data_IF_962190603303
#
_entry.id   IF_962190603303
#
_cell.length_a   1.000
_cell.length_b   1.000
_cell.length_c   1.000
_cell.angle_alpha   90.00
_cell.angle_beta   90.00
_cell.angle_gamma   90.00
#
_symmetry.space_group_name_H-M   'P 1'
#
loop_
_entity.id
_entity.type
_entity.pdbx_description
1 polymer ?
#
# COMPACT_ATOMS: atom_id res chain seq x y z
N UNK A 1 3.99 1.33 -18.16
CA UNK A 1 4.50 0.12 -18.67
C UNK A 1 5.09 -1.44 -17.16
N UNK A 2 4.60 -1.97 -17.73
CA UNK A 2 5.06 -3.66 -16.72
C UNK A 2 6.54 -4.26 -17.74
N UNK A 3 7.19 -4.52 -16.76
CA UNK A 3 8.93 -5.29 -17.20
C UNK A 3 9.02 -6.36 -17.61
N UNK A 4 9.92 -6.88 -18.08
CA UNK A 4 10.24 -8.49 -18.51
C UNK A 4 9.67 -9.24 -17.15
N UNK A 5 10.10 -8.99 -15.86
CA UNK A 5 9.67 -9.61 -14.71
C UNK A 5 8.43 -9.38 -14.11
N UNK A 6 7.46 -8.94 -14.46
CA UNK A 6 5.90 -8.80 -14.58
C UNK A 6 5.72 -7.59 -13.55
N UNK A 7 6.59 -6.81 -12.93
CA UNK A 7 6.48 -6.09 -12.31
C UNK A 7 5.77 -4.53 -13.08
N UNK A 8 5.24 -3.54 -12.08
CA UNK A 8 4.80 -2.00 -12.80
C UNK A 8 5.84 -0.96 -12.94
N UNK A 9 7.31 -0.94 -13.62
CA UNK A 9 7.97 0.32 -13.71
C UNK A 9 9.14 -0.05 -14.98
N UNK A 10 10.02 0.63 -14.43
CA UNK A 10 11.48 0.04 -15.31
C UNK A 10 11.81 -1.37 -14.67
N UNK A 11 13.03 -1.97 -15.39
CA UNK A 11 13.31 -3.05 -15.46
C UNK A 11 14.69 -3.04 -13.94
N UNK A 12 14.87 -4.25 -13.23
CA UNK A 12 15.56 -4.06 -11.82
C UNK A 12 16.25 -5.68 -12.47
N UNK A 13 17.38 -5.92 -11.90
CA UNK A 13 18.19 -7.05 -11.85
C UNK A 13 17.37 -8.14 -11.00
N UNK A 14 17.48 -8.95 -11.42
CA UNK A 14 17.05 -10.13 -10.84
C UNK A 14 17.53 -10.52 -9.39
N UNK A 15 19.33 -10.46 -9.63
CA UNK A 15 20.41 -10.65 -8.50
C UNK A 15 20.55 -9.24 -8.38
N UNK A 16 20.25 -9.12 -6.72
CA UNK A 16 20.21 -7.49 -6.09
C UNK A 16 21.43 -7.04 -6.45
N UNK A 17 21.69 -6.29 -6.60
CA UNK A 17 23.43 -5.61 -6.46
C UNK A 17 23.78 -5.26 -5.53
N UNK A 18 25.16 -5.50 -5.10
CA UNK A 18 25.82 -4.80 -3.73
C UNK A 18 25.61 -3.64 -3.39
N UNK A 19 25.67 -3.31 -2.65
CA UNK A 19 25.16 -1.92 -2.10
C UNK A 19 24.08 -1.29 -2.33
N UNK A 20 23.04 -2.08 -2.66
CA UNK A 20 21.44 -1.59 -2.79
C UNK A 20 20.64 -2.06 -1.88
N UNK A 21 19.71 -1.27 -1.36
CA UNK A 21 18.36 -1.75 -0.63
C UNK A 21 17.54 -1.45 -0.87
N UNK A 22 17.04 -3.03 -1.60
CA UNK A 22 15.31 -3.17 -2.38
C UNK A 22 14.28 -3.34 -1.52
N UNK A 23 13.17 -2.07 -1.93
CA UNK A 23 11.98 -1.96 -1.53
C UNK A 23 10.62 -2.45 -2.24
N UNK A 24 9.71 -3.93 -1.79
CA UNK A 24 9.08 -4.29 -2.55
C UNK A 24 8.00 -3.43 -2.28
N UNK A 25 6.75 -2.29 -2.87
CA UNK A 25 5.65 -1.93 -2.50
C UNK A 25 4.54 -3.01 -2.81
N UNK A 26 3.60 -3.58 -1.94
CA UNK A 26 3.01 -4.64 -2.05
C UNK A 26 1.47 -4.01 -1.99
N UNK A 27 0.48 -4.30 -2.69
CA UNK A 27 -0.96 -4.04 -2.37
C UNK A 27 -1.67 -4.28 -3.55
N UNK A 28 -3.07 -3.71 -3.51
CA UNK A 28 -4.10 -4.18 -4.75
C UNK A 28 -3.55 -3.03 -5.66
N UNK A 29 -4.99 -2.49 -6.58
CA UNK A 29 -4.90 -1.62 -7.47
C UNK A 29 -4.30 -0.44 -6.99
N UNK A 30 -4.65 0.04 -6.21
CA UNK A 30 -3.91 1.64 -5.64
C UNK A 30 -2.70 1.37 -5.39
N UNK A 31 -2.13 0.48 -5.14
CA UNK A 31 -0.45 0.35 -5.26
C UNK A 31 0.23 0.11 -6.40
N UNK A 32 -0.86 -0.89 -7.15
CA UNK A 32 -0.48 -0.98 -8.93
C UNK A 32 -0.43 0.12 -9.40
N UNK A 33 -1.12 1.52 -8.73
CA UNK A 33 -1.50 2.74 -9.52
C UNK A 33 -2.44 2.96 -10.42
N UNK A 34 -3.86 2.35 -10.27
CA UNK A 34 -4.69 2.68 -11.09
C UNK A 34 -4.69 3.86 -11.20
N UNK A 35 -5.09 4.15 -12.05
CA UNK A 35 -5.60 5.80 -12.80
C UNK A 35 -4.20 6.45 -12.41
N UNK A 36 -2.88 6.21 -11.78
CA UNK A 36 -1.81 7.21 -12.27
C UNK A 36 -1.70 7.57 -13.58
N UNK A 37 -1.07 8.76 -14.03
CA UNK A 37 -0.98 9.79 -15.16
C UNK A 37 0.32 8.58 -15.79
N UNK A 38 1.31 8.51 -15.01
CA UNK A 38 2.86 7.51 -15.30
C UNK A 38 2.84 6.54 -14.62
N UNK A 39 4.18 6.31 -14.43
CA UNK A 39 5.06 5.02 -13.12
C UNK A 39 5.71 5.91 -12.46
N UNK A 40 5.97 6.97 -13.08
CA UNK A 40 6.61 8.07 -11.71
C UNK A 40 5.41 8.08 -11.21
N UNK A 41 4.54 8.60 -11.30
CA UNK A 41 3.45 9.34 -10.57
C UNK A 41 2.16 8.10 -9.84
N UNK A 42 2.79 7.07 -9.63
CA UNK A 42 2.59 5.42 -8.51
C UNK A 42 2.85 6.13 -7.15
N UNK A 43 2.49 5.33 -6.07
CA UNK A 43 3.09 5.61 -4.82
C UNK A 43 4.48 5.38 -4.79
N UNK A 44 4.61 3.70 -5.42
CA UNK A 44 6.48 3.59 -5.73
C UNK A 44 7.50 4.95 -6.22
N UNK A 45 6.64 5.37 -7.50
CA UNK A 45 7.30 5.84 -8.25
C UNK A 45 7.60 7.46 -7.15
N UNK A 46 6.48 7.98 -7.24
CA UNK A 46 7.06 9.60 -5.52
C UNK A 46 8.05 8.62 -4.82
N UNK A 47 7.44 7.46 -4.21
CA UNK A 47 8.81 7.08 -3.22
C UNK A 47 10.26 6.96 -3.46
N UNK A 48 10.23 6.54 -4.53
CA UNK A 48 11.48 6.12 -5.43
C UNK A 48 12.27 7.34 -5.72
N UNK A 49 11.25 8.78 -5.91
CA UNK A 49 11.99 10.28 -5.95
C UNK A 49 12.06 10.82 -4.33
N UNK A 50 11.64 10.81 -3.82
CA UNK A 50 11.93 10.90 -2.22
C UNK A 50 13.09 10.39 -1.84
N UNK A 51 12.88 9.48 -2.12
CA UNK A 51 14.40 8.72 -0.92
C UNK A 51 15.35 8.72 -1.95
N UNK A 52 15.82 9.29 -3.40
CA UNK A 52 16.62 9.30 -4.22
C UNK A 52 16.74 11.03 -3.73
N UNK A 53 16.27 11.95 -2.93
CA UNK A 53 16.73 13.18 -2.76
C UNK A 53 17.91 12.96 -1.42
N UNK A 54 17.77 11.80 -0.69
CA UNK A 54 18.86 11.75 0.18
C UNK A 54 19.99 10.99 -0.10
N UNK A 55 21.00 10.84 0.46
CA UNK A 55 21.97 10.46 0.79
C UNK A 55 21.91 9.35 1.44
N UNK A 56 22.04 7.89 1.39
CA UNK A 56 22.06 7.11 2.79
C UNK A 56 23.55 6.21 2.25
N UNK A 57 24.49 6.34 1.60
CA UNK A 57 25.48 6.01 1.53
C UNK A 57 25.10 4.66 0.29
N UNK A 58 24.39 4.50 0.08
CA UNK A 58 23.81 2.91 -0.99
C UNK A 58 22.66 3.14 -2.04
N UNK A 59 22.76 2.95 -2.94
CA UNK A 59 21.33 2.62 -3.82
C UNK A 59 20.31 2.15 -2.83
N UNK A 60 18.88 2.99 -3.57
CA UNK A 60 17.67 2.63 -3.22
C UNK A 60 16.50 2.04 -4.58
N UNK A 61 16.53 0.93 -4.17
CA UNK A 61 15.83 0.58 -5.52
C UNK A 61 14.05 0.25 -4.72
N UNK A 62 12.98 1.47 -5.13
CA UNK A 62 11.58 0.65 -5.09
C UNK A 62 10.98 0.36 -6.14
N UNK A 63 10.34 -0.91 -6.08
CA UNK A 63 9.63 -1.44 -7.01
C UNK A 63 8.15 -1.69 -6.53
N UNK A 64 7.44 -1.55 -7.75
CA UNK A 64 6.00 -1.37 -7.80
C UNK A 64 5.55 -2.95 -8.04
N UNK A 65 4.94 -3.44 -6.81
CA UNK A 65 4.57 -4.85 -6.64
C UNK A 65 2.74 -5.20 -6.86
N UNK A 66 2.47 -4.00 -6.95
CA UNK A 66 0.82 -4.05 -6.41
C UNK A 66 0.18 -4.97 -7.81
N UNK A 67 -0.65 -5.27 -7.39
CA UNK A 67 -1.66 -6.60 -7.76
C UNK A 67 -3.11 -6.45 -7.85
N UNK A 68 -3.71 -5.93 -9.16
CA UNK A 68 -5.02 -5.60 -9.61
C UNK A 68 -5.96 -6.08 -8.72
N UNK A 69 -6.83 -5.58 -7.12
CA UNK A 69 -7.47 -6.89 -6.85
C UNK A 69 -6.94 -7.44 -5.59
N UNK A 70 -5.90 -7.26 -5.12
CA UNK A 70 -4.83 -8.40 -4.45
C UNK A 70 -5.28 -7.88 -2.94
N UNK A 71 -5.74 -8.96 -2.23
CA UNK A 71 -6.14 -8.91 -0.91
C UNK A 71 -5.34 -9.70 0.25
N UNK A 72 -5.30 -9.61 1.48
CA UNK A 72 -3.93 -9.97 1.63
C UNK A 72 -3.56 -11.49 1.69
N UNK A 73 -4.47 -11.82 1.50
CA UNK A 73 -3.90 -13.96 1.48
C UNK A 73 -3.41 -13.53 -0.06
N UNK A 74 -3.88 -12.75 -0.96
CA UNK A 74 -3.16 -12.97 -2.18
C UNK A 74 -1.34 -12.23 -2.06
N UNK A 75 -1.35 -11.32 -1.47
CA UNK A 75 -0.29 -10.46 -0.98
C UNK A 75 0.33 -10.90 -0.34
N UNK A 76 -0.06 -12.32 0.47
CA UNK A 76 0.87 -12.86 1.53
C UNK A 76 1.40 -14.15 0.34
N UNK A 77 0.57 -14.89 0.13
CA UNK A 77 1.27 -15.77 -1.03
C UNK A 77 2.10 -15.01 -2.16
N UNK A 78 2.10 -14.29 -2.89
CA UNK A 78 3.12 -13.30 -3.78
C UNK A 78 4.49 -13.34 -2.96
N UNK A 79 4.22 -12.89 -1.71
CA UNK A 79 5.71 -12.40 -1.24
C UNK A 79 6.41 -13.69 -0.56
N UNK A 80 5.21 -14.72 -0.28
CA UNK A 80 5.68 -16.01 0.01
C UNK A 80 6.92 -16.84 -1.31
N UNK A 81 5.93 -16.77 -2.64
CA UNK A 81 6.03 -17.41 -3.44
C UNK A 81 7.05 -17.00 -4.80
N UNK A 82 7.10 -15.08 -4.75
CA UNK A 82 7.63 -14.93 -5.85
C UNK A 82 8.98 -13.73 -5.38
N UNK A 83 8.08 -12.81 -4.14
CA UNK A 83 9.09 -11.62 -3.97
C UNK A 83 10.43 -11.96 -3.02
N UNK A 84 10.34 -13.13 -2.29
CA UNK A 84 11.32 -13.54 -1.16
C UNK A 84 12.61 -13.74 -2.59
N UNK A 85 12.04 -14.76 -3.73
CA UNK A 85 13.23 -14.91 -4.75
C UNK A 85 14.09 -13.43 -5.16
N UNK A 86 14.18 -12.40 -4.88
CA UNK A 86 14.45 -11.05 -5.26
C UNK A 86 15.27 -10.29 -4.27
N UNK A 87 15.28 -10.98 -2.83
CA UNK A 87 16.31 -10.80 -2.01
C UNK A 87 16.00 -9.15 -1.59
N UNK A 88 14.97 -9.10 -1.20
CA UNK A 88 13.86 -7.86 -0.35
C UNK A 88 14.56 -7.48 0.73
N UNK A 89 14.70 -6.03 0.92
CA UNK A 89 15.63 -5.70 2.33
C UNK A 89 14.42 -5.12 3.07
N UNK A 90 13.35 -4.49 2.51
CA UNK A 90 12.05 -4.21 2.91
C UNK A 90 10.88 -5.10 2.21
N UNK A 91 9.91 -4.79 2.67
CA UNK A 91 8.31 -4.89 2.00
C UNK A 91 7.50 -4.27 3.02
N UNK A 92 7.08 -2.90 1.80
CA UNK A 92 5.51 -2.15 2.03
C UNK A 92 4.31 -2.82 1.95
N UNK A 93 3.89 -3.62 2.75
CA UNK A 93 2.42 -3.60 2.44
C UNK A 93 0.99 -2.16 2.73
N UNK A 94 0.25 -2.16 1.67
CA UNK A 94 -0.73 -0.88 1.53
C UNK A 94 -2.01 -1.65 1.45
N UNK A 95 -2.43 -1.80 2.42
CA UNK A 95 -3.64 -2.46 2.45
C UNK A 95 -4.58 -2.55 2.52
N UNK A 96 -6.05 -2.95 3.04
CA UNK A 96 -6.93 -3.31 3.50
C UNK A 96 -8.68 -2.75 2.99
N UNK A 97 -8.32 -2.13 2.05
CA UNK A 97 -9.69 -1.96 1.03
C UNK A 97 -10.19 -3.21 0.15
N UNK A 98 -9.29 -4.13 -0.29
CA UNK A 98 -9.84 -5.35 -0.81
C UNK A 98 -9.76 -6.19 0.02
N UNK A 99 -9.71 -6.32 0.55
CA UNK A 99 -10.21 -7.16 2.03
C UNK A 99 -11.51 -6.58 2.69
N UNK A 100 -11.69 -5.53 3.15
CA UNK A 100 -12.94 -5.29 3.28
C UNK A 100 -14.05 -5.43 2.22
N UNK A 101 -13.49 -5.16 1.06
CA UNK A 101 -14.79 -5.27 -0.31
C UNK A 101 -14.50 -7.38 -0.63
N UNK A 102 -13.71 -8.04 0.20
CA UNK A 102 -13.63 -9.54 0.20
C UNK A 102 -14.80 -10.13 0.94
N UNK A 103 -15.33 -8.77 2.09
CA UNK A 103 -16.20 -9.63 3.24
C UNK A 103 -14.72 -9.92 4.44
N UNK A 104 -13.69 -10.36 4.11
CA UNK A 104 -12.70 -10.82 4.91
C UNK A 104 -12.95 -10.04 6.55
N UNK A 105 -13.14 -10.82 7.59
CA UNK A 105 -13.21 -10.77 8.75
C UNK A 105 -11.66 -10.17 9.60
N UNK A 106 -12.20 -9.15 10.65
CA UNK A 106 -10.60 -8.66 11.29
C UNK A 106 -9.91 -9.45 11.84
N UNK A 107 -10.35 -10.93 12.01
CA UNK A 107 -9.33 -11.92 12.25
C UNK A 107 -8.68 -12.36 11.36
N UNK A 108 -8.91 -12.66 10.38
CA UNK A 108 -8.51 -13.40 8.70
C UNK A 108 -7.30 -12.13 8.66
N UNK A 109 -7.66 -11.08 8.43
CA UNK A 109 -6.98 -9.93 7.92
C UNK A 109 -5.79 -9.87 8.64
N UNK A 110 -5.69 -10.09 10.13
CA UNK A 110 -4.75 -9.74 11.09
C UNK A 110 -3.84 -10.92 11.03
N UNK A 111 -4.28 -12.33 10.83
CA UNK A 111 -3.62 -13.33 10.85
C UNK A 111 -2.45 -13.38 9.66
N UNK A 112 -3.24 -12.62 7.79
CA UNK A 112 -2.64 -12.57 7.37
C UNK A 112 -1.13 -11.73 7.26
N UNK A 113 -1.26 -10.39 7.55
CA UNK A 113 -0.56 -9.64 7.96
C UNK A 113 0.65 -10.03 8.98
N UNK A 114 0.36 -10.78 10.45
CA UNK A 114 0.96 -11.88 11.00
C UNK A 114 2.08 -12.34 10.69
N UNK A 115 1.66 -13.82 9.54
CA UNK A 115 2.20 -14.46 8.92
C UNK A 115 3.11 -13.70 8.09
N UNK A 116 2.69 -12.16 7.15
CA UNK A 116 3.94 -11.70 6.40
C UNK A 116 4.87 -11.12 7.15
N UNK A 117 4.71 -10.63 8.28
CA UNK A 117 5.80 -10.31 9.66
C UNK A 117 6.60 -11.24 9.78
N UNK A 118 5.96 -12.45 9.97
CA UNK A 118 6.66 -13.69 11.06
C UNK A 118 7.55 -14.34 9.29
N UNK A 119 6.95 -14.19 8.10
CA UNK A 119 7.55 -14.59 6.79
C UNK A 119 8.95 -13.69 6.94
N UNK A 120 9.07 -12.42 6.80
CA UNK A 120 10.06 -11.76 7.03
C UNK A 120 11.17 -11.92 7.43
N UNK A 121 10.78 -12.16 9.17
CA UNK A 121 11.58 -12.52 10.32
C UNK A 121 12.30 -13.97 9.68
N UNK A 122 11.72 -14.73 9.48
CA UNK A 122 12.22 -15.90 8.91
C UNK A 122 13.21 -16.22 7.84
N UNK A 123 13.10 -15.03 6.89
CA UNK A 123 13.44 -14.23 5.90
C UNK A 123 14.90 -13.35 5.69
N UNK A 124 15.07 -12.89 7.24
CA UNK A 124 16.21 -11.88 7.20
C UNK A 124 15.45 -10.50 6.24
N UNK A 125 14.27 -10.09 6.38
CA UNK A 125 13.97 -8.51 5.66
C UNK A 125 12.28 -8.02 6.41
N UNK A 126 12.65 -6.64 6.63
CA UNK A 126 11.81 -6.20 7.32
C UNK A 126 10.49 -5.91 6.61
N UNK A 127 9.68 -5.65 7.52
CA UNK A 127 7.79 -6.00 6.70
C UNK A 127 7.32 -4.63 7.43
N UNK A 128 6.52 -3.68 6.61
CA UNK A 128 5.72 -2.78 7.35
C UNK A 128 4.24 -2.83 6.86
N UNK A 129 3.62 -2.95 7.57
CA UNK A 129 2.52 -2.76 7.54
C UNK A 129 1.90 -1.63 7.41
N UNK A 130 0.57 -1.03 6.48
CA UNK A 130 -0.10 0.10 6.40
C UNK A 130 -1.30 -0.09 6.04
N UNK A 131 -2.37 0.56 6.30
CA UNK A 131 -3.53 0.75 6.62
C UNK A 131 -4.07 1.92 5.38
N UNK A 132 -4.94 1.72 4.56
CA UNK A 132 -4.58 2.94 3.18
C UNK A 132 -6.15 3.53 3.92
N UNK A 133 -6.08 4.63 3.13
CA UNK A 133 -7.06 5.72 3.01
C UNK A 133 -8.20 5.37 1.93
N UNK A 134 -9.43 5.22 2.72
CA UNK A 134 -10.72 5.11 2.45
C UNK A 134 -11.64 6.41 2.14
N UNK A 135 -12.51 6.75 0.98
CA UNK A 135 -13.58 8.08 1.05
C UNK A 135 -14.69 7.90 2.49
N UNK A 136 -14.39 8.80 3.03
CA UNK A 136 -15.24 8.39 3.90
C UNK A 136 -15.06 7.72 5.80
N UNK A 137 -13.66 7.26 5.28
CA UNK A 137 -12.74 6.35 6.68
C UNK A 137 -11.93 7.25 7.24
N UNK A 138 -11.53 8.89 6.97
CA UNK A 138 -10.75 9.67 7.62
C UNK A 138 -12.02 10.91 7.55
N UNK A 139 -10.92 11.90 8.45
CA UNK A 139 -11.64 13.21 8.52
C UNK A 139 -11.20 13.93 6.95
N UNK A 140 -10.85 13.76 6.20
CA UNK A 140 -11.22 14.60 4.78
C UNK A 140 -11.87 14.92 4.74
N UNK A 141 -12.12 16.96 4.38
CA UNK A 141 -13.20 17.29 4.50
C UNK A 141 -13.91 16.53 2.65
N UNK A 142 -14.58 15.86 2.75
CA UNK A 142 -14.82 15.35 1.25
C UNK A 142 -15.34 16.60 -0.11
N UNK A 143 -14.99 16.52 -0.75
CA UNK A 143 -15.76 17.25 -2.02
C UNK A 143 -17.14 16.61 -2.01
N UNK A 144 -18.30 17.06 -3.04
CA UNK A 144 -19.79 16.67 -3.27
C UNK A 144 -19.30 15.26 -3.63
N UNK A 145 -18.99 15.06 -5.01
CA UNK A 145 -18.55 13.71 -5.42
C UNK A 145 -17.72 12.67 -4.98
N UNK A 146 -17.10 12.87 -3.63
CA UNK A 146 -16.13 12.29 -2.68
C UNK A 146 -16.76 11.78 -1.81
N UNK A 147 -18.08 12.57 -1.45
CA UNK A 147 -19.32 12.24 -0.69
C UNK A 147 -20.15 11.40 -1.42
N UNK A 148 -20.48 11.35 -2.46
CA UNK A 148 -20.83 10.07 -3.27
C UNK A 148 -19.99 8.99 -3.41
N UNK A 149 -19.28 9.17 -3.82
CA UNK A 149 -18.23 7.52 -3.65
C UNK A 149 -18.50 7.11 -2.08
N UNK A 150 -18.25 7.40 -1.16
CA UNK A 150 -18.48 7.46 0.46
C UNK A 150 -19.56 6.57 0.76
N UNK A 151 -20.73 7.22 0.30
CA UNK A 151 -21.92 7.13 0.31
C UNK A 151 -22.44 5.53 -0.10
N UNK A 152 -22.48 6.02 -1.31
CA UNK A 152 -23.08 4.95 -2.49
C UNK A 152 -21.90 3.58 -2.62
N UNK A 153 -20.45 3.96 -2.51
CA UNK A 153 -19.41 2.98 -2.65
C UNK A 153 -19.42 2.87 -4.20
N UNK A 154 -19.89 4.08 -4.95
CA UNK A 154 -19.18 3.88 -6.22
C UNK A 154 -17.76 3.79 -6.84
N UNK A 155 -17.02 2.22 -6.91
CA UNK A 155 -16.00 2.00 -7.39
C UNK A 155 -16.75 0.81 -8.59
N UNK A 156 -15.58 0.49 -8.80
CA UNK A 156 -16.10 -0.26 -10.35
C UNK A 156 -17.27 -1.45 -10.01
N UNK A 157 -17.27 -1.75 -8.76
CA UNK A 157 -18.83 -3.11 -8.50
C UNK A 157 -19.60 -2.51 -7.99
N UNK A 158 -19.42 -0.41 -7.43
CA UNK A 158 -21.07 -0.04 -7.08
C UNK A 158 -21.35 -0.55 -5.81
N UNK A 159 -20.29 -1.21 -5.42
CA UNK A 159 -20.59 -1.69 -3.93
C UNK A 159 -20.90 -1.03 -2.53
N UNK A 160 -21.46 -0.88 -1.61
CA UNK A 160 -22.23 0.08 -0.62
C UNK A 160 -21.17 -0.26 0.71
N UNK A 161 -19.56 0.19 1.02
CA UNK A 161 -18.68 -0.04 1.72
C UNK A 161 -19.15 1.28 2.97
N UNK A 162 -19.75 1.93 2.96
CA UNK A 162 -20.09 2.97 4.22
C UNK A 162 -20.66 2.03 5.51
N UNK A 163 -21.31 1.11 5.07
CA UNK A 163 -22.13 0.26 6.10
C UNK A 163 -21.19 -0.94 6.66
N UNK A 164 -19.86 -0.64 6.05
CA UNK A 164 -18.82 -1.35 6.67
C UNK A 164 -17.59 -1.00 7.45
N UNK A 165 -17.59 0.20 7.60
CA UNK A 165 -17.03 1.44 8.49
C UNK A 165 -16.38 0.62 9.60
N UNK A 166 -17.19 -0.10 10.56
CA UNK A 166 -17.05 -0.62 12.05
C UNK A 166 -15.96 -1.94 11.86
N UNK A 167 -16.22 -2.62 10.68
CA UNK A 167 -14.84 -3.75 10.22
C UNK A 167 -13.91 -3.04 9.98
N UNK A 168 -13.62 -1.74 9.02
CA UNK A 168 -12.46 -1.33 8.60
C UNK A 168 -11.83 -0.79 9.77
N UNK A 169 -12.54 0.11 10.94
CA UNK A 169 -12.26 0.14 11.93
C UNK A 169 -11.34 -0.48 12.63
N UNK A 170 -11.90 -2.28 12.66
CA UNK A 170 -11.55 -3.22 13.18
C UNK A 170 -9.78 -3.53 13.06
N UNK A 171 -10.08 -3.54 11.14
CA UNK A 171 -8.82 -3.35 11.09
C UNK A 171 -7.37 -2.60 11.41
N UNK A 172 -8.24 -1.20 11.59
CA UNK A 172 -7.18 -0.30 12.59
C UNK A 172 -6.57 -0.87 13.79
N UNK A 173 -7.61 -1.10 14.34
CA UNK A 173 -7.60 -1.56 16.01
C UNK A 173 -6.52 -2.78 15.89
N UNK A 174 -6.99 -4.15 15.19
CA UNK A 174 -5.58 -5.04 15.01
C UNK A 174 -4.93 -4.75 14.21
N UNK A 175 -4.23 -3.80 13.65
CA UNK A 175 -3.03 -3.29 13.13
C UNK A 175 -2.34 -2.79 14.39
N UNK A 176 -3.11 -2.52 15.01
CA UNK A 176 -2.18 -1.52 16.44
C UNK A 176 -1.57 -2.66 16.98
N UNK A 177 -2.12 -3.61 17.21
CA UNK A 177 -1.58 -5.36 18.28
C UNK A 177 -1.13 -5.59 17.48
N UNK A 178 -0.16 -5.78 16.18
CA UNK A 178 0.44 -6.41 15.88
C UNK A 178 1.79 -6.01 16.46
N UNK A 179 2.90 -6.99 16.73
CA UNK A 179 4.05 -7.19 16.84
C UNK A 179 5.43 -7.65 16.16
N UNK A 180 4.15 -8.14 15.82
CA UNK A 180 5.35 -9.12 14.76
C UNK A 180 5.93 -8.49 13.77
N UNK A 181 5.55 -7.86 13.25
CA UNK A 181 6.36 -6.55 12.06
C UNK A 181 7.24 -5.76 12.09
N UNK A 182 8.29 -5.29 11.26
CA UNK A 182 9.19 -4.22 11.91
C UNK A 182 8.31 -3.17 11.99
N UNK A 183 7.28 -2.29 11.34
CA UNK A 183 6.17 -1.07 11.96
C UNK A 183 5.16 -1.32 11.54
N UNK A 184 4.22 -0.75 11.68
CA UNK A 184 2.47 -0.50 11.40
C UNK A 184 2.41 0.53 11.28
N UNK A 185 1.10 1.11 10.63
CA UNK A 185 0.88 2.51 10.25
C UNK A 185 -0.68 2.61 9.64
N UNK A 186 -1.86 3.19 10.71
CA UNK A 186 -2.69 3.67 9.76
C UNK A 186 -2.72 5.27 9.44
N UNK A 187 -2.63 5.55 8.30
CA UNK A 187 -2.85 6.54 6.96
C UNK A 187 -3.61 6.98 6.58
N UNK A 188 -4.87 6.04 7.17
CA UNK A 188 -6.40 6.25 6.89
C UNK A 188 -6.69 8.29 6.77
N UNK A 189 -5.64 8.44 7.49
CA UNK A 189 -5.88 9.77 7.81
C UNK A 189 -5.04 11.28 7.41
N UNK A 190 -3.98 10.41 6.07
CA UNK A 190 -3.08 11.17 5.50
C UNK A 190 -3.81 11.87 4.13
N UNK A 191 -5.36 11.86 4.59
CA UNK A 191 -5.49 13.17 3.66
C UNK A 191 -7.07 14.37 4.03
N UNK A 192 -6.36 14.15 5.55
CA UNK A 192 -7.22 14.79 6.21
C UNK A 192 -7.26 16.61 5.99
N UNK A 193 -5.94 17.33 5.84
CA UNK A 193 -5.87 18.52 5.98
C UNK A 193 -5.92 19.05 4.44
N UNK A 194 -6.57 18.17 3.53
CA UNK A 194 -6.60 18.26 2.17
C UNK A 194 -8.24 18.60 1.63
N UNK A 195 -8.11 20.00 1.04
CA UNK A 195 -9.77 20.31 0.73
C UNK A 195 -10.29 20.25 -0.91
N UNK A 196 -9.13 19.50 -1.58
CA UNK A 196 -9.93 19.39 -2.81
C UNK A 196 -9.45 18.31 -3.26
N UNK A 197 -10.65 17.57 -4.53
CA UNK A 197 -10.30 16.08 -4.76
C UNK A 197 -9.44 15.93 -4.59
N UNK A 198 -9.15 14.32 -4.04
CA UNK A 198 -8.08 13.39 -4.22
C UNK A 198 -9.01 11.89 -4.88
N UNK A 199 -9.65 11.31 -4.62
CA UNK A 199 -10.04 10.26 -4.58
C UNK A 199 -10.85 10.35 -6.18
N UNK A 200 -10.53 9.36 -6.84
CA UNK A 200 -11.42 8.66 -8.31
C UNK A 200 -12.48 7.99 -8.00
N UNK A 201 -12.65 7.15 -7.28
CA UNK A 201 -13.99 6.70 -6.76
C UNK A 201 -13.64 6.41 -5.22
N UNK A 202 -13.78 5.35 -4.78
CA UNK A 202 -13.90 4.84 -2.95
C UNK A 202 -12.40 4.74 -2.49
N UNK A 203 -11.69 4.33 -3.07
CA UNK A 203 -10.46 3.93 -2.53
C UNK A 203 -8.99 4.45 -3.77
N UNK A 204 -9.24 4.52 -5.00
CA UNK A 204 -8.39 5.03 -5.89
C UNK A 204 -8.19 6.42 -5.89
N UNK A 205 -6.65 7.27 -6.13
CA UNK A 205 -6.32 8.53 -6.07
C UNK A 205 -5.88 9.26 -7.15
N UNK A 206 -5.93 10.26 -7.03
CA UNK A 206 -5.17 11.45 -7.82
C UNK A 206 -3.51 11.00 -8.09
N UNK A 207 -2.95 11.69 -8.98
CA UNK A 207 -1.25 11.62 -8.47
C UNK A 207 -0.48 12.70 -7.51
N UNK A 208 -1.76 13.32 -7.47
CA UNK A 208 -1.67 13.69 -5.71
C UNK A 208 -1.94 13.13 -4.73
N UNK A 209 -3.05 12.38 -4.54
CA UNK A 209 -2.94 11.48 -3.42
C UNK A 209 -1.78 10.66 -3.57
N UNK A 210 -1.57 9.82 -4.51
CA UNK A 210 0.20 9.39 -4.61
C UNK A 210 0.88 9.74 -4.02
N UNK A 211 1.34 11.17 -4.53
CA UNK A 211 2.25 12.01 -3.89
C UNK A 211 2.58 12.17 -2.44
N UNK A 212 0.95 12.58 -1.75
CA UNK A 212 0.54 12.20 -0.15
C UNK A 212 1.01 11.16 0.30
N UNK A 213 0.69 10.16 0.10
CA UNK A 213 0.45 8.93 0.54
C UNK A 213 2.17 8.54 0.36
N UNK A 214 3.04 8.89 -0.41
CA UNK A 214 4.42 7.98 -0.55
C UNK A 214 5.22 9.14 0.22
N UNK A 215 5.18 10.23 0.34
CA UNK A 215 5.29 11.52 1.48
C UNK A 215 5.46 10.49 3.28
N UNK A 216 4.24 9.96 3.65
CA UNK A 216 3.59 9.45 4.24
C UNK A 216 4.87 8.32 5.03
N UNK A 217 5.24 7.55 3.73
CA UNK A 217 5.67 6.47 3.80
C UNK A 217 7.08 6.71 3.71
N UNK A 218 7.92 8.17 3.04
CA UNK A 218 9.00 7.81 3.20
C UNK A 218 9.92 8.43 5.04
N UNK A 219 8.81 8.94 5.26
CA UNK A 219 8.98 9.38 6.80
C UNK A 219 9.34 7.89 7.72
N UNK A 220 8.74 7.09 7.03
CA UNK A 220 8.51 5.67 7.87
C UNK A 220 9.53 4.90 7.60
N UNK A 221 10.14 4.94 6.60
CA UNK A 221 10.97 3.60 5.55
C UNK A 221 12.26 3.41 6.25
N UNK A 222 12.89 4.73 7.15
CA UNK A 222 13.81 4.95 7.53
C UNK A 222 14.27 5.38 9.14
N UNK A 223 13.19 5.13 9.99
CA UNK A 223 12.88 6.09 10.61
C UNK A 223 13.16 5.28 11.79
#
# INVERSE_FOLDING_TARGET
TINGLGFRGAEFLTIKPPDTYRIFMVGGSTMFGAGATSDETTIPGYLQQLLNEKDFGFDIEVINSGIQGADSNTELKFIEQKLVTFSPDLIVVYDGWNDLRANHTPKVVKENWEKICEFGKANDFDVIITLQPIAGFGNKVLTNQESKYAQTGEDYTSNLLIESSSIYQNYAKNLSEITACTKTFDIRNAFDTETGPIYWDQGHVSDKGNSIIAKSLSGTVFS
#
